data_IF_813841713351
#
_entry.id   IF_813841713351
#
_cell.length_a   1.000
_cell.length_b   1.000
_cell.length_c   1.000
_cell.angle_alpha   90.00
_cell.angle_beta   90.00
_cell.angle_gamma   90.00
#
_symmetry.space_group_name_H-M   'P 1'
#
loop_
_entity.id
_entity.type
_entity.pdbx_description
1 polymer ?
#
# COMPACT_ATOMS: atom_id res chain seq x y z
N UNK A 1 -13.28 -30.47 -26.44
CA UNK A 1 -11.92 -30.78 -26.82
C UNK A 1 -11.48 -30.48 -28.19
N UNK A 2 -10.25 -30.07 -28.35
CA UNK A 2 -9.59 -29.68 -29.33
C UNK A 2 -8.98 -31.13 -29.97
N UNK A 3 -9.19 -30.99 -31.36
CA UNK A 3 -8.91 -31.81 -31.51
C UNK A 3 -6.82 -32.10 -31.80
N UNK A 4 -6.56 -33.55 -31.75
CA UNK A 4 -5.06 -33.54 -31.65
C UNK A 4 -4.50 -33.02 -32.82
N UNK A 5 -3.16 -32.34 -32.07
CA UNK A 5 -2.47 -32.43 -33.49
C UNK A 5 -1.79 -33.35 -34.31
N UNK A 6 -1.90 -33.32 -35.59
CA UNK A 6 -1.43 -34.05 -37.04
C UNK A 6 -0.03 -34.56 -36.22
N UNK A 7 0.68 -33.22 -36.21
CA UNK A 7 1.94 -33.64 -35.53
C UNK A 7 2.43 -33.67 -34.20
N UNK A 8 3.82 -33.89 -33.76
CA UNK A 8 4.34 -33.38 -32.36
C UNK A 8 4.66 -32.23 -32.12
N UNK A 9 4.09 -31.39 -31.62
CA UNK A 9 4.61 -29.90 -31.17
C UNK A 9 5.69 -29.45 -30.82
N UNK A 10 6.34 -30.73 -30.33
CA UNK A 10 8.28 -30.28 -29.99
C UNK A 10 9.14 -30.16 -30.88
N UNK A 11 8.82 -31.71 -31.90
CA UNK A 11 9.62 -31.69 -33.19
C UNK A 11 9.71 -32.11 -34.21
N UNK A 12 7.44 -31.89 -34.81
CA UNK A 12 7.05 -31.76 -35.87
C UNK A 12 7.02 -33.15 -36.77
N UNK A 13 7.46 -34.06 -35.82
CA UNK A 13 7.33 -35.61 -36.32
C UNK A 13 5.98 -35.90 -36.77
N UNK A 14 5.84 -36.66 -37.52
CA UNK A 14 3.91 -37.55 -37.77
C UNK A 14 3.35 -37.67 -36.73
N UNK A 15 2.26 -37.86 -36.09
CA UNK A 15 1.66 -38.18 -35.05
C UNK A 15 1.18 -39.95 -34.72
N UNK A 16 1.75 -40.78 -34.26
CA UNK A 16 1.25 -41.98 -34.14
C UNK A 16 0.75 -42.55 -33.17
N UNK A 17 -0.01 -43.17 -33.22
CA UNK A 17 -1.10 -44.45 -32.16
C UNK A 17 -0.26 -44.81 -30.88
N UNK A 18 -0.13 -43.76 -29.69
CA UNK A 18 0.73 -44.08 -28.79
C UNK A 18 0.40 -42.60 -27.73
N UNK A 19 1.21 -42.81 -26.46
CA UNK A 19 0.96 -41.54 -25.30
C UNK A 19 2.66 -40.47 -25.80
N UNK A 20 3.49 -41.04 -26.47
CA UNK A 20 4.61 -40.54 -26.70
C UNK A 20 4.98 -40.41 -28.07
N UNK A 21 5.64 -39.61 -28.67
CA UNK A 21 6.39 -39.05 -29.43
C UNK A 21 7.62 -40.15 -30.44
N UNK A 22 7.81 -41.21 -30.62
CA UNK A 22 8.67 -42.16 -30.87
C UNK A 22 10.10 -41.31 -31.51
N UNK A 23 10.41 -39.83 -32.01
CA UNK A 23 11.36 -39.07 -32.47
C UNK A 23 11.71 -38.75 -31.36
N UNK A 24 11.13 -37.68 -30.22
CA UNK A 24 11.57 -37.29 -29.08
C UNK A 24 11.10 -37.96 -27.85
N UNK A 25 10.25 -38.65 -27.42
CA UNK A 25 9.62 -38.76 -26.17
C UNK A 25 9.37 -38.20 -25.12
N UNK A 26 8.59 -37.05 -26.00
CA UNK A 26 7.22 -36.32 -25.41
C UNK A 26 5.81 -37.24 -25.25
N UNK A 27 5.69 -36.63 -24.13
CA UNK A 27 4.27 -37.43 -23.88
C UNK A 27 3.24 -36.48 -24.65
N UNK A 28 2.41 -36.68 -25.51
CA UNK A 28 1.74 -35.64 -26.60
C UNK A 28 0.60 -34.73 -25.77
N UNK A 29 0.15 -35.65 -24.69
CA UNK A 29 -0.78 -34.49 -23.40
C UNK A 29 -0.23 -33.31 -23.04
N UNK A 30 1.42 -33.10 -22.65
CA UNK A 30 2.03 -32.61 -22.04
C UNK A 30 2.31 -31.34 -23.05
N UNK A 31 2.93 -32.11 -24.29
CA UNK A 31 3.28 -31.29 -25.27
C UNK A 31 2.51 -30.18 -25.80
N UNK A 32 1.00 -30.66 -25.83
CA UNK A 32 -0.41 -29.82 -26.35
C UNK A 32 -0.50 -28.99 -25.54
N UNK A 33 -1.02 -29.02 -24.14
CA UNK A 33 -0.92 -28.09 -23.17
C UNK A 33 0.07 -26.99 -22.78
N UNK A 34 1.35 -27.70 -22.77
CA UNK A 34 2.48 -26.41 -22.95
C UNK A 34 2.40 -25.45 -24.02
N UNK A 35 2.11 -26.05 -25.64
CA UNK A 35 2.11 -25.48 -26.71
C UNK A 35 0.84 -24.34 -26.78
N UNK A 36 -0.62 -24.75 -26.32
CA UNK A 36 -1.65 -23.94 -26.12
C UNK A 36 -1.44 -23.14 -25.15
N UNK A 37 -0.73 -23.03 -23.52
CA UNK A 37 -0.19 -21.97 -23.12
C UNK A 37 0.73 -20.92 -23.58
N UNK A 38 1.45 -21.39 -24.41
CA UNK A 38 2.43 -20.74 -25.13
C UNK A 38 1.67 -20.02 -26.32
N UNK A 39 0.82 -20.45 -27.27
CA UNK A 39 0.23 -19.64 -27.94
C UNK A 39 -0.99 -18.85 -27.26
N UNK A 40 -1.39 -18.77 -26.12
CA UNK A 40 -2.10 -18.14 -25.34
C UNK A 40 -1.58 -16.45 -24.56
N UNK A 41 -0.41 -17.39 -24.35
CA UNK A 41 0.52 -15.95 -24.21
C UNK A 41 0.91 -15.04 -24.66
N UNK A 42 1.18 -15.35 -26.44
CA UNK A 42 1.36 -14.93 -27.49
C UNK A 42 0.54 -13.72 -28.02
N UNK A 43 -0.79 -14.42 -27.53
CA UNK A 43 -1.92 -13.77 -27.99
C UNK A 43 -2.57 -12.41 -27.26
N UNK A 44 -2.10 -12.89 -26.14
CA UNK A 44 -1.69 -11.96 -24.37
C UNK A 44 -1.55 -10.94 -24.68
N UNK A 45 0.17 -11.19 -25.16
CA UNK A 45 1.06 -10.67 -25.61
C UNK A 45 0.79 -9.24 -27.06
N UNK A 46 0.04 -10.04 -27.96
CA UNK A 46 -0.37 -9.35 -29.05
C UNK A 46 -1.01 -8.32 -28.68
N UNK A 47 -2.55 -8.80 -28.00
CA UNK A 47 -3.39 -7.99 -27.55
C UNK A 47 -3.19 -6.79 -26.61
N UNK A 48 -1.88 -6.99 -25.54
CA UNK A 48 -1.69 -5.86 -25.53
C UNK A 48 -0.76 -5.02 -26.26
N UNK A 49 -0.11 -4.61 -27.13
CA UNK A 49 0.62 -4.38 -27.72
C UNK A 49 -0.14 -3.36 -28.60
N UNK A 50 -1.04 -3.94 -29.28
CA UNK A 50 -2.12 -3.35 -30.02
C UNK A 50 -3.19 -2.28 -28.81
N UNK A 51 -3.15 -2.55 -27.91
CA UNK A 51 -4.33 -1.87 -26.91
C UNK A 51 -3.25 -0.49 -26.64
N UNK A 52 -1.59 -1.14 -26.26
CA UNK A 52 -0.76 0.33 -26.33
C UNK A 52 -0.41 1.15 -27.25
N UNK A 53 -0.77 1.03 -28.64
CA UNK A 53 -0.66 1.45 -30.02
C UNK A 53 -2.00 2.08 -30.13
N UNK A 54 -2.87 1.94 -29.70
CA UNK A 54 -4.23 2.43 -29.73
C UNK A 54 -4.53 3.35 -28.75
N UNK A 55 -3.64 3.54 -27.34
CA UNK A 55 -3.70 4.57 -26.59
C UNK A 55 -2.73 5.58 -26.82
N UNK A 56 -1.58 5.22 -27.66
CA UNK A 56 -0.38 6.29 -27.90
C UNK A 56 -1.67 6.95 -28.90
N UNK A 57 -2.01 6.60 -30.02
CA UNK A 57 -3.01 7.11 -30.99
C UNK A 57 -3.83 8.17 -30.74
N UNK A 58 -4.47 7.44 -29.36
CA UNK A 58 -5.49 8.66 -28.56
C UNK A 58 -4.79 9.74 -28.01
N UNK A 59 -3.44 9.44 -27.50
CA UNK A 59 -2.95 10.44 -26.66
C UNK A 59 -2.20 11.82 -27.84
N UNK A 60 -1.93 11.02 -28.83
CA UNK A 60 -1.31 12.18 -30.27
C UNK A 60 -2.44 12.47 -30.75
N UNK A 61 -4.03 12.15 -31.08
CA UNK A 61 -4.58 13.01 -31.31
C UNK A 61 -5.26 13.44 -30.34
N UNK A 62 -5.51 13.40 -29.49
CA UNK A 62 -5.73 14.69 -28.21
C UNK A 62 -4.85 16.20 -28.00
N UNK A 63 -3.74 15.39 -28.45
CA UNK A 63 -2.59 16.97 -28.17
C UNK A 63 -2.50 17.41 -29.72
N UNK A 64 -2.90 17.01 -30.93
CA UNK A 64 -3.24 17.37 -32.03
C UNK A 64 -4.79 18.35 -32.12
N UNK A 65 -5.47 17.96 -30.98
CA UNK A 65 -7.26 18.63 -30.60
C UNK A 65 -6.57 19.55 -29.87
N UNK A 66 -6.06 19.48 -28.88
CA UNK A 66 -5.37 20.39 -27.74
C UNK A 66 -4.46 21.80 -28.82
N UNK A 67 -3.84 21.32 -29.30
CA UNK A 67 -3.18 22.50 -30.63
C UNK A 67 -4.20 23.06 -31.67
N UNK A 68 -4.92 22.32 -32.25
CA UNK A 68 -6.04 22.76 -33.23
C UNK A 68 -6.60 24.00 -32.31
N UNK A 69 -7.15 23.62 -31.05
CA UNK A 69 -7.96 24.18 -30.15
C UNK A 69 -7.26 25.41 -29.30
N UNK A 70 -5.81 25.68 -29.84
CA UNK A 70 -5.36 26.68 -28.54
C UNK A 70 -6.04 28.24 -29.07
N UNK A 71 -6.95 28.53 -28.32
CA UNK A 71 -7.68 29.47 -28.28
C UNK A 71 -6.56 30.80 -28.03
N UNK A 72 -6.69 32.46 -28.33
CA UNK A 72 -6.03 33.19 -27.62
C UNK A 72 -5.59 33.59 -26.74
N UNK A 73 -4.36 33.79 -26.30
CA UNK A 73 -3.13 33.82 -24.78
C UNK A 73 -4.59 35.53 -24.16
N UNK A 74 -5.51 34.28 -23.51
CA UNK A 74 -5.69 34.88 -22.24
C UNK A 74 -4.63 36.13 -21.58
N UNK A 75 -4.58 37.06 -21.64
CA UNK A 75 -4.04 38.19 -20.72
C UNK A 75 -4.80 37.93 -19.49
N UNK A 76 -3.94 36.69 -18.46
CA UNK A 76 -4.40 36.89 -17.09
C UNK A 76 -4.43 38.78 -16.30
N UNK A 77 -5.78 38.78 -15.97
CA UNK A 77 -5.56 39.94 -14.96
C UNK A 77 -5.54 40.34 -13.92
N UNK A 78 -4.06 39.10 -12.95
CA UNK A 78 -3.45 39.39 -12.60
C UNK A 78 -2.59 40.49 -11.87
N UNK A 79 -3.54 41.69 -12.00
CA UNK A 79 -3.19 42.67 -11.55
C UNK A 79 -4.47 43.00 -9.97
N UNK A 80 -4.07 42.91 -8.92
CA UNK A 80 -5.02 43.27 -7.77
C UNK A 80 -6.04 42.88 -7.59
N UNK A 81 -5.38 41.39 -6.63
CA UNK A 81 -5.49 40.80 -5.62
C UNK A 81 -4.91 40.70 -4.13
N UNK A 82 -4.94 41.88 -3.26
CA UNK A 82 -4.08 42.11 -2.70
C UNK A 82 -4.70 41.03 -1.78
N UNK A 83 -3.96 40.32 -1.44
CA UNK A 83 -4.31 39.72 0.16
C UNK A 83 -4.62 40.35 0.96
N UNK A 84 -6.28 40.26 1.19
CA UNK A 84 -7.32 40.86 2.36
C UNK A 84 -6.80 39.95 3.89
N UNK A 85 -5.88 40.66 4.78
CA UNK A 85 -5.71 40.06 6.27
C UNK A 85 -6.89 39.23 6.37
N UNK A 86 -6.59 37.57 6.32
CA UNK A 86 -8.05 37.19 7.48
C UNK A 86 -8.47 38.37 8.75
N UNK A 87 -9.42 37.76 8.60
CA UNK A 87 -10.41 38.41 10.02
C UNK A 87 -10.06 37.44 11.31
N UNK A 88 -9.42 37.62 12.08
CA UNK A 88 -9.03 36.58 13.02
C UNK A 88 -10.21 36.27 13.58
N UNK A 89 -10.50 34.47 12.97
CA UNK A 89 -11.47 33.94 13.52
C UNK A 89 -11.51 33.90 14.61
N UNK A 90 -12.21 34.17 15.26
CA UNK A 90 -13.01 35.17 16.57
C UNK A 90 -12.92 33.36 17.46
N UNK A 91 -12.20 33.09 18.37
CA UNK A 91 -11.96 31.75 19.27
C UNK A 91 -13.08 31.79 19.65
N UNK A 92 -13.30 29.96 19.12
CA UNK A 92 -14.71 29.63 19.99
C UNK A 92 -13.20 29.41 21.21
N UNK A 93 -13.42 30.54 22.15
CA UNK A 93 -12.46 30.50 23.68
C UNK A 93 -12.97 29.32 24.33
N UNK A 94 -12.16 28.02 24.61
CA UNK A 94 -12.09 27.38 25.59
C UNK A 94 -11.72 27.81 26.77
N UNK A 95 -12.48 27.62 27.75
CA UNK A 95 -11.91 28.74 29.38
C UNK A 95 -10.62 27.75 29.53
N UNK A 96 -9.42 29.13 29.66
CA UNK A 96 -8.06 28.33 30.30
C UNK A 96 -7.83 28.03 31.64
N UNK A 97 -9.32 27.03 32.32
CA UNK A 97 -9.05 27.34 33.22
C UNK A 97 -8.78 26.24 34.15
N UNK A 98 -8.57 25.09 33.51
CA UNK A 98 -8.57 23.77 34.14
C UNK A 98 -6.89 22.60 33.77
N UNK A 99 -6.48 23.32 33.63
CA UNK A 99 -4.90 23.03 33.33
C UNK A 99 -4.25 21.70 34.23
N UNK A 100 -4.56 21.68 35.25
CA UNK A 100 -4.24 20.85 36.46
C UNK A 100 -5.53 19.19 36.23
N UNK A 101 -6.26 19.73 35.76
CA UNK A 101 -7.71 18.25 35.39
C UNK A 101 -7.17 18.19 34.04
N UNK A 102 -6.89 18.32 32.98
CA UNK A 102 -6.58 18.14 31.74
C UNK A 102 -5.52 17.47 31.62
N UNK A 103 -4.10 17.75 32.45
CA UNK A 103 -2.98 16.35 32.52
C UNK A 103 -3.24 15.07 32.73
N UNK A 104 -4.10 14.55 34.23
CA UNK A 104 -4.86 13.34 34.26
C UNK A 104 -5.83 12.91 33.07
N UNK A 105 -6.85 13.77 32.58
CA UNK A 105 -7.62 13.20 31.57
C UNK A 105 -7.16 12.67 30.36
N UNK A 106 -5.85 13.30 29.79
CA UNK A 106 -5.14 13.28 28.90
C UNK A 106 -4.33 11.77 28.70
N UNK A 107 -4.02 11.66 29.88
CA UNK A 107 -3.22 10.28 30.74
C UNK A 107 -4.01 9.43 30.37
N UNK A 108 -5.23 9.40 31.24
CA UNK A 108 -6.51 8.25 31.05
C UNK A 108 -7.20 7.70 29.71
N UNK A 109 -7.21 9.37 28.97
CA UNK A 109 -7.28 8.81 27.67
C UNK A 109 -6.23 8.42 26.40
N UNK A 110 -4.87 8.21 27.08
CA UNK A 110 -4.14 7.53 26.37
C UNK A 110 -4.33 6.26 27.07
N UNK A 111 -4.41 5.57 28.27
CA UNK A 111 -4.62 4.45 28.83
C UNK A 111 -5.96 3.86 27.53
N UNK A 112 -6.55 4.64 27.20
CA UNK A 112 -7.80 3.61 26.74
C UNK A 112 -8.30 3.58 25.62
N UNK A 113 -7.84 4.79 24.56
CA UNK A 113 -7.81 5.12 23.60
C UNK A 113 -7.46 3.62 22.33
N UNK A 114 -6.27 3.45 22.53
CA UNK A 114 -5.68 2.76 21.83
C UNK A 114 -6.18 1.01 21.87
N UNK A 115 -6.33 0.68 23.47
CA UNK A 115 -6.96 -0.91 23.17
C UNK A 115 -8.86 -1.00 22.99
N UNK A 116 -9.24 0.27 23.01
CA UNK A 116 -10.98 0.23 22.75
C UNK A 116 -10.64 0.41 21.37
N UNK A 117 -9.91 1.33 20.71
CA UNK A 117 -9.81 1.73 19.36
C UNK A 117 -9.71 -0.35 18.37
N UNK A 118 -8.92 -0.68 19.36
CA UNK A 118 -8.51 -2.27 18.81
C UNK A 118 -9.62 -2.95 18.57
N UNK A 119 -9.99 -3.12 20.16
CA UNK A 119 -11.01 -3.84 20.24
C UNK A 119 -12.50 -3.70 19.21
N UNK A 120 -12.96 -2.44 19.15
CA UNK A 120 -13.52 -2.12 18.61
C UNK A 120 -13.80 -2.34 17.03
N UNK A 121 -12.58 -1.88 16.23
CA UNK A 121 -12.17 -2.73 15.02
C UNK A 121 -12.19 -3.71 14.79
N UNK A 122 -11.74 -4.74 15.87
CA UNK A 122 -11.41 -6.39 16.09
C UNK A 122 -13.51 -6.74 15.97
N UNK A 123 -13.96 -6.33 16.35
CA UNK A 123 -16.00 -6.37 16.80
C UNK A 123 -15.93 -5.88 14.91
N UNK A 124 -15.44 -4.57 14.48
CA UNK A 124 -16.31 -4.00 13.36
C UNK A 124 -15.97 -4.96 12.10
N UNK A 125 -14.49 -5.90 12.06
CA UNK A 125 -14.13 -6.51 10.94
C UNK A 125 -14.69 -7.71 10.64
N UNK A 126 -15.12 -8.06 12.33
CA UNK A 126 -16.02 -9.79 11.91
C UNK A 126 -17.68 -9.72 11.69
N UNK A 127 -17.85 -8.32 11.90
CA UNK A 127 -19.64 -8.22 11.19
C UNK A 127 -19.47 -7.87 9.54
N UNK A 128 -20.14 -8.74 8.41
CA UNK A 128 -20.47 -8.63 7.35
C UNK A 128 -20.40 -7.24 6.70
N UNK A 129 -21.53 -6.31 7.38
CA UNK A 129 -21.94 -4.85 7.62
C UNK A 129 -20.56 -3.59 7.52
N UNK A 130 -20.48 -4.07 8.61
CA UNK A 130 -19.46 -2.80 9.01
C UNK A 130 -17.88 -3.37 8.48
N UNK A 131 -17.36 -4.37 7.92
CA UNK A 131 -16.36 -4.99 7.48
C UNK A 131 -16.25 -4.22 6.09
N UNK A 132 -17.90 -4.47 5.49
CA UNK A 132 -17.60 -3.67 4.22
C UNK A 132 -17.63 -2.08 4.18
N UNK A 133 -18.20 -1.37 4.84
CA UNK A 133 -18.26 -0.17 5.13
C UNK A 133 -16.63 0.75 5.78
N UNK A 134 -15.87 -0.13 6.89
CA UNK A 134 -14.97 0.37 6.74
C UNK A 134 -13.85 -0.35 5.96
N UNK A 135 -13.76 -1.23 4.97
CA UNK A 135 -13.09 -1.79 4.06
C UNK A 135 -13.16 -0.21 2.80
N UNK A 136 -14.66 -0.21 2.06
CA UNK A 136 -14.46 0.64 1.08
C UNK A 136 -13.78 2.18 1.71
N UNK A 137 -14.07 2.15 2.84
CA UNK A 137 -13.69 4.03 3.26
C UNK A 137 -12.69 4.28 4.09
N UNK A 138 -12.09 3.17 4.81
CA UNK A 138 -11.38 3.43 5.39
C UNK A 138 -9.84 2.71 5.47
N UNK A 139 -9.83 1.41 5.28
CA UNK A 139 -8.68 0.71 4.49
C UNK A 139 -8.36 0.16 3.64
N UNK A 140 -9.48 0.18 2.38
CA UNK A 140 -8.74 0.17 1.02
C UNK A 140 -8.16 1.48 0.55
N UNK A 141 -8.23 2.60 0.95
CA UNK A 141 -7.18 3.97 0.54
C UNK A 141 -6.12 3.41 1.58
N UNK A 142 -5.81 3.10 2.37
CA UNK A 142 -4.96 2.87 3.18
C UNK A 142 -3.65 1.33 2.58
N UNK A 143 -4.53 0.39 2.34
CA UNK A 143 -3.93 -0.26 0.82
C UNK A 143 -3.41 -0.51 -0.11
N UNK A 144 -4.36 0.89 -0.99
CA UNK A 144 -3.39 1.56 -2.12
C UNK A 144 -2.13 2.43 -1.53
N UNK A 145 -2.36 2.96 -0.39
CA UNK A 145 -1.23 3.76 -0.20
C UNK A 145 0.10 2.95 0.25
N UNK A 146 -0.54 1.74 0.55
CA UNK A 146 0.78 0.83 0.75
C UNK A 146 1.39 0.21 -0.44
N UNK A 147 0.56 -0.54 -1.60
CA UNK A 147 1.43 -0.12 -2.65
C UNK A 147 1.98 1.02 -3.05
N UNK A 148 1.25 1.92 -2.97
CA UNK A 148 2.66 2.94 -3.44
C UNK A 148 3.47 3.37 -2.98
N UNK A 149 3.53 3.55 -1.51
CA UNK A 149 4.40 3.56 -0.42
C UNK A 149 5.70 2.66 -1.01
N UNK A 150 5.30 1.31 -1.11
CA UNK A 150 6.41 0.19 -1.34
C UNK A 150 6.82 0.19 -2.65
N UNK A 151 5.99 0.55 -3.81
CA UNK A 151 6.53 0.83 -4.80
C UNK A 151 7.97 2.33 -5.32
N UNK A 152 7.23 3.30 -4.09
CA UNK A 152 8.21 4.32 -4.38
C UNK A 152 9.98 4.01 -3.52
N UNK A 153 9.67 3.26 -2.30
CA UNK A 153 10.60 2.79 -2.01
C UNK A 153 11.63 1.33 -2.25
N UNK A 154 10.69 0.68 -3.61
CA UNK A 154 11.57 -0.32 -4.96
C UNK A 154 11.86 0.54 -6.24
N UNK A 155 11.55 2.29 -5.82
CA UNK A 155 11.65 3.33 -7.19
C UNK A 155 11.23 3.24 -8.70
N UNK A 156 9.85 2.91 -8.22
CA UNK A 156 8.98 2.76 -9.49
C UNK A 156 7.77 3.69 -8.91
N UNK A 157 7.59 4.71 -9.95
CA UNK A 157 6.03 5.71 -10.05
C UNK A 157 4.81 5.08 -9.44
N UNK A 158 4.14 5.43 -8.45
CA UNK A 158 3.05 5.26 -8.08
C UNK A 158 1.86 5.99 -7.52
N UNK A 159 0.78 6.14 -8.61
CA UNK A 159 -0.28 6.94 -7.96
C UNK A 159 -1.46 6.37 -7.14
N UNK A 160 -1.24 6.44 -5.86
CA UNK A 160 -2.28 5.62 -5.15
C UNK A 160 -3.59 6.45 -5.52
N UNK A 161 -4.77 5.95 -5.73
CA UNK A 161 -6.30 6.17 -6.07
C UNK A 161 -7.28 5.99 -4.50
N UNK A 162 -8.37 5.94 -4.24
CA UNK A 162 -9.34 5.18 -3.45
C UNK A 162 -9.45 3.81 -3.08
N UNK A 163 -9.12 2.92 -4.71
CA UNK A 163 -9.18 1.53 -4.77
C UNK A 163 -8.48 0.97 -5.65
N UNK A 164 -7.62 1.85 -6.23
CA UNK A 164 -6.24 0.93 -7.44
C UNK A 164 -5.26 1.70 -7.44
N UNK A 165 -3.71 1.48 -7.30
CA UNK A 165 -2.77 2.08 -7.27
C UNK A 165 -1.94 1.73 -8.81
N UNK A 166 -1.89 3.06 -9.51
CA UNK A 166 -1.17 2.92 -10.60
C UNK A 166 0.07 2.71 -10.56
N UNK A 167 0.58 1.58 -10.99
CA UNK A 167 2.09 1.90 -10.65
C UNK A 167 2.80 2.23 -12.29
N UNK A 168 3.91 2.59 -12.00
CA UNK A 168 5.10 2.38 -13.76
C UNK A 168 5.51 1.00 -13.98
N UNK A 169 5.60 0.28 -15.18
CA UNK A 169 6.15 -0.69 -15.32
C UNK A 169 7.67 -0.48 -15.26
N UNK A 170 7.88 0.42 -15.05
CA UNK A 170 9.85 0.83 -15.19
C UNK A 170 9.92 1.55 -14.04
N UNK A 171 11.58 0.86 -13.36
CA UNK A 171 11.79 1.97 -12.65
C UNK A 171 12.10 3.60 -12.92
N UNK A 172 11.21 4.19 -11.80
CA UNK A 172 12.00 5.53 -12.47
C UNK A 172 13.16 6.88 -11.47
N UNK A 173 14.17 6.92 -12.18
CA UNK A 173 14.74 7.89 -11.54
C UNK A 173 14.59 9.09 -10.59
N UNK A 174 14.10 9.57 -11.00
CA UNK A 174 13.08 10.99 -10.72
C UNK A 174 12.63 10.41 -9.16
N UNK A 175 12.01 9.53 -9.08
CA UNK A 175 10.93 9.22 -7.90
C UNK A 175 12.32 9.07 -7.06
N UNK A 176 13.25 7.92 -7.14
CA UNK A 176 14.05 7.90 -6.19
C UNK A 176 15.16 9.06 -5.66
N UNK A 177 15.71 9.67 -7.06
CA UNK A 177 16.25 11.21 -6.12
C UNK A 177 15.28 11.90 -5.78
N UNK A 178 13.59 12.06 -5.42
CA UNK A 178 12.74 12.90 -4.73
C UNK A 178 13.20 12.43 -3.62
N UNK A 179 13.00 10.84 -3.49
CA UNK A 179 12.88 10.31 -1.53
C UNK A 179 13.65 10.37 -1.62
N UNK A 180 14.97 10.41 -1.94
CA UNK A 180 16.12 10.30 -1.75
C UNK A 180 16.72 11.70 -1.03
N UNK A 181 16.04 12.66 -1.88
CA UNK A 181 16.36 13.99 -1.48
C UNK A 181 15.25 14.39 0.10
N UNK A 182 14.11 14.27 0.01
CA UNK A 182 13.37 14.16 0.80
C UNK A 182 13.72 13.62 2.24
N UNK A 183 14.14 12.23 2.58
CA UNK A 183 14.71 11.68 3.70
C UNK A 183 16.29 12.46 3.97
N UNK A 184 17.29 12.16 3.03
CA UNK A 184 18.14 13.68 3.26
C UNK A 184 18.33 14.91 4.01
N UNK A 185 16.71 15.23 3.40
CA UNK A 185 16.88 16.71 4.49
C UNK A 185 16.32 16.38 5.50
N UNK A 186 15.23 15.25 5.78
CA UNK A 186 14.99 14.92 7.39
C UNK A 186 16.12 14.56 8.30
N UNK A 187 16.96 13.61 7.72
CA UNK A 187 18.79 13.35 7.92
C UNK A 187 19.26 14.50 8.57
N UNK A 188 19.56 15.29 7.80
CA UNK A 188 20.37 16.93 8.02
C UNK A 188 19.45 17.26 9.01
N UNK A 189 17.95 17.98 8.63
CA UNK A 189 17.35 18.62 9.63
C UNK A 189 17.28 17.88 11.02
N UNK A 190 17.51 16.59 11.13
CA UNK A 190 17.61 15.81 12.36
C UNK A 190 19.02 16.30 12.90
N UNK A 191 20.18 15.98 12.39
CA UNK A 191 21.19 16.56 12.63
C UNK A 191 21.15 17.87 13.02
N UNK A 192 20.70 18.87 12.15
CA UNK A 192 20.97 20.10 12.73
C UNK A 192 20.38 20.39 14.09
N UNK A 193 18.97 19.83 14.24
CA UNK A 193 18.05 20.28 15.58
C UNK A 193 18.65 19.05 16.91
N UNK A 194 19.75 18.26 16.17
CA UNK A 194 20.27 17.27 17.52
C UNK A 194 19.16 16.31 17.56
N UNK A 195 18.41 16.28 17.01
CA UNK A 195 17.06 15.37 17.48
C UNK A 195 17.05 13.56 16.70
N UNK A 196 18.73 12.96 17.19
CA UNK A 196 19.08 12.24 16.56
C UNK A 196 17.76 11.04 16.34
N UNK A 197 16.31 11.05 16.89
CA UNK A 197 15.34 10.09 16.63
C UNK A 197 15.15 10.33 15.00
N UNK A 198 15.10 11.48 14.58
CA UNK A 198 15.13 11.91 13.34
C UNK A 198 15.97 11.65 12.14
N UNK A 199 17.52 11.61 13.10
CA UNK A 199 18.07 10.98 12.04
C UNK A 199 18.62 9.54 11.69
N UNK A 200 17.80 8.80 12.97
CA UNK A 200 17.65 7.29 13.10
C UNK A 200 16.75 6.86 12.11
N UNK A 201 15.64 7.41 12.13
CA UNK A 201 14.72 7.15 11.15
C UNK A 201 14.73 7.54 9.89
N UNK A 202 15.16 8.52 9.11
CA UNK A 202 15.43 8.89 7.91
C UNK A 202 16.67 8.26 7.60
N UNK A 203 17.34 7.74 8.12
CA UNK A 203 19.00 6.91 7.56
C UNK A 203 18.08 5.00 7.47
N UNK A 204 17.57 5.11 8.38
CA UNK A 204 17.12 3.73 8.32
C UNK A 204 15.76 3.71 6.78
N UNK A 205 15.08 4.81 6.49
CA UNK A 205 14.56 4.84 5.58
C UNK A 205 15.50 5.36 4.51
N UNK A 206 16.41 5.87 4.41
CA UNK A 206 17.29 6.00 2.99
C UNK A 206 17.83 4.19 2.90
N UNK A 207 18.14 3.65 3.71
CA UNK A 207 19.08 1.68 3.48
C UNK A 207 17.81 1.26 3.33
N UNK A 208 16.41 1.52 3.18
CA UNK A 208 15.46 1.04 2.86
C UNK A 208 15.53 0.71 1.45
N UNK A 209 15.35 2.44 1.22
CA UNK A 209 15.49 2.61 -0.09
C UNK A 209 16.43 2.26 -1.09
N UNK A 210 17.62 2.33 -0.91
CA UNK A 210 19.10 1.94 -1.39
C UNK A 210 18.72 0.47 -1.62
N UNK A 211 17.92 -0.49 -0.53
CA UNK A 211 18.07 -2.17 -0.65
C UNK A 211 16.37 -1.98 -1.68
N UNK A 212 15.62 -1.58 -1.49
CA UNK A 212 14.27 -1.90 -2.66
C UNK A 212 15.23 -1.65 -3.94
N UNK A 213 15.88 -0.31 -4.25
CA UNK A 213 15.96 -0.07 -5.87
C UNK A 213 17.34 -0.38 -5.87
N UNK A 214 18.18 -0.94 -5.35
CA UNK A 214 19.52 -2.23 -5.89
C UNK A 214 19.46 -3.15 -5.35
N UNK A 215 18.70 -3.90 -4.47
CA UNK A 215 19.29 -5.26 -3.69
C UNK A 215 18.01 -6.06 -4.64
N UNK A 216 16.68 -5.57 -4.48
CA UNK A 216 15.79 -6.31 -6.02
C UNK A 216 16.07 -6.20 -7.40
N UNK A 217 15.90 -7.51 -7.57
CA UNK A 217 15.00 -7.59 -9.61
C UNK A 217 13.71 -6.93 -9.61
N UNK A 218 13.53 -6.79 -10.60
CA UNK A 218 12.19 -6.38 -11.39
C UNK A 218 11.02 -7.11 -10.31
N UNK A 219 11.30 -8.89 -10.49
CA UNK A 219 9.90 -9.82 -10.47
C UNK A 219 9.99 -9.77 -8.56
N UNK A 220 10.70 -9.47 -8.09
CA UNK A 220 10.77 -9.12 -6.41
C UNK A 220 10.78 -8.02 -6.06
N UNK A 221 10.50 -7.08 -6.63
CA UNK A 221 10.07 -5.52 -6.54
C UNK A 221 8.53 -5.63 -6.92
N UNK A 222 8.02 -6.23 -7.76
CA UNK A 222 6.84 -6.23 -8.34
C UNK A 222 6.08 -7.16 -7.01
N UNK A 223 6.48 -8.44 -6.76
CA UNK A 223 5.80 -9.16 -5.66
C UNK A 223 6.25 -8.53 -4.48
N UNK A 224 6.92 -7.47 -4.15
CA UNK A 224 6.97 -7.25 -2.98
C UNK A 224 6.04 -6.06 -3.02
N UNK A 225 5.56 -5.04 -3.87
CA UNK A 225 4.64 -4.08 -4.32
C UNK A 225 3.33 -4.70 -3.79
N UNK A 226 2.70 -5.99 -4.30
CA UNK A 226 1.23 -6.35 -4.35
C UNK A 226 1.65 -7.01 -2.56
N UNK A 227 2.58 -7.46 -2.15
CA UNK A 227 2.88 -7.97 -0.97
C UNK A 227 2.25 -6.61 0.29
N UNK A 228 2.75 -5.03 0.14
CA UNK A 228 3.13 -3.78 0.01
C UNK A 228 1.18 -3.19 0.49
N UNK A 229 0.38 -4.18 -0.43
CA UNK A 229 -0.78 -3.57 -0.01
C UNK A 229 -1.34 -4.08 1.74
N UNK A 230 -1.26 -5.27 1.95
CA UNK A 230 -1.65 -5.89 3.34
C UNK A 230 -0.59 -5.35 3.91
N UNK A 231 0.25 -6.07 3.90
CA UNK A 231 1.53 -5.56 4.92
C UNK A 231 1.45 -3.81 5.23
N UNK A 232 1.34 -3.20 3.98
CA UNK A 232 1.39 -1.74 3.98
C UNK A 232 0.05 -1.17 5.10
N UNK A 233 -1.22 -1.82 4.81
CA UNK A 233 -1.91 -1.45 5.80
C UNK A 233 -1.78 -1.43 7.50
N UNK A 234 -1.36 -2.89 7.30
CA UNK A 234 -0.58 -2.66 9.06
C UNK A 234 0.47 -1.74 9.26
N UNK A 235 1.31 -1.40 8.56
CA UNK A 235 2.41 -0.75 9.18
C UNK A 235 1.81 0.53 8.86
N UNK A 236 1.06 0.82 7.99
CA UNK A 236 0.19 2.87 8.17
C UNK A 236 -0.69 2.69 8.96
N UNK A 237 -1.44 1.86 9.13
CA UNK A 237 -2.86 1.71 10.26
C UNK A 237 -1.24 1.90 11.52
N UNK A 238 -0.57 1.66 11.83
CA UNK A 238 0.19 1.11 13.18
C UNK A 238 0.88 2.65 13.47
N UNK A 239 1.43 3.12 12.48
CA UNK A 239 1.70 4.90 12.07
C UNK A 239 0.75 5.56 12.50
N UNK A 240 -0.46 5.38 11.80
CA UNK A 240 -1.87 6.48 12.22
C UNK A 240 -2.12 6.15 13.76
N UNK A 241 -2.06 5.12 14.12
CA UNK A 241 -2.26 5.12 15.88
C UNK A 241 -1.37 5.83 16.49
N UNK A 242 0.17 5.77 16.31
CA UNK A 242 1.02 6.04 17.01
C UNK A 242 0.84 7.62 17.22
N UNK A 243 0.38 8.02 15.81
CA UNK A 243 -0.15 9.70 16.23
C UNK A 243 -0.89 10.26 17.67
N UNK A 244 -1.42 9.71 17.61
CA UNK A 244 -2.53 9.70 18.99
C UNK A 244 -0.98 10.08 20.37
N UNK A 245 0.00 9.83 20.29
CA UNK A 245 0.86 9.98 21.48
C UNK A 245 2.03 11.10 21.01
N UNK A 246 1.15 12.46 20.10
CA UNK A 246 2.04 13.27 19.70
C UNK A 246 1.72 14.64 20.82
N UNK A 247 2.77 14.97 21.35
CA UNK A 247 3.09 15.94 22.17
C UNK A 247 1.65 17.20 21.62
N UNK A 248 1.12 17.51 22.75
CA UNK A 248 -0.30 18.59 23.04
C UNK A 248 -0.12 20.11 22.25
N UNK A 249 1.22 20.76 22.03
CA UNK A 249 1.95 21.58 21.32
C UNK A 249 1.92 21.46 19.31
N UNK A 250 1.69 20.48 19.30
CA UNK A 250 1.86 19.79 17.67
C UNK A 250 0.07 19.98 17.44
N UNK A 251 0.40 19.81 15.77
CA UNK A 251 -0.51 20.29 14.74
C UNK A 251 -1.69 19.52 14.97
N UNK A 252 -1.35 18.16 15.13
CA UNK A 252 -2.55 16.68 14.93
C UNK A 252 -3.40 17.18 16.16
N UNK A 253 -2.53 17.20 17.34
CA UNK A 253 -2.86 17.85 18.83
C UNK A 253 -4.05 18.29 18.56
N UNK A 254 -3.59 19.43 18.08
CA UNK A 254 -4.54 20.96 18.74
C UNK A 254 -5.54 20.50 17.81
N UNK A 255 -5.27 20.51 16.51
CA UNK A 255 -6.74 20.30 15.40
C UNK A 255 -7.62 18.67 15.51
N UNK A 256 -7.26 18.15 16.66
CA UNK A 256 -8.11 16.73 17.00
C UNK A 256 -8.01 15.60 15.88
N UNK A 257 -7.12 16.18 14.92
CA UNK A 257 -6.66 14.92 13.71
C UNK A 257 -6.22 13.69 14.52
N UNK A 258 -5.52 13.44 15.41
CA UNK A 258 -5.64 11.93 15.84
C UNK A 258 -6.81 10.94 16.25
N UNK A 259 -8.02 11.98 16.05
CA UNK A 259 -8.87 10.87 16.61
C UNK A 259 -9.22 9.96 15.38
N UNK A 260 -9.43 11.05 14.52
CA UNK A 260 -9.25 10.05 12.74
C UNK A 260 -8.78 8.92 12.50
N UNK A 261 -7.30 9.64 12.60
CA UNK A 261 -6.42 8.23 12.71
C UNK A 261 -6.46 7.76 13.62
N UNK A 262 -6.48 7.66 14.30
CA UNK A 262 -6.72 6.41 15.56
C UNK A 262 -7.67 5.32 15.06
N UNK A 263 -8.92 5.39 14.53
CA UNK A 263 -9.95 5.14 13.85
C UNK A 263 -9.55 4.46 12.75
N UNK A 264 -9.28 5.32 11.71
CA UNK A 264 -8.66 4.86 10.48
C UNK A 264 -7.25 3.38 10.76
N UNK A 265 -6.72 3.83 11.43
CA UNK A 265 -5.25 2.70 11.73
C UNK A 265 -5.91 1.75 12.15
N UNK A 266 -6.50 2.14 13.34
CA UNK A 266 -7.24 0.52 13.88
C UNK A 266 -8.11 -0.50 13.37
N UNK A 267 -8.37 0.51 12.40
CA UNK A 267 -9.19 -0.44 11.39
C UNK A 267 -8.61 -1.35 10.04
N UNK A 268 -7.83 -0.30 9.63
CA UNK A 268 -6.59 -0.52 8.77
C UNK A 268 -5.82 -2.26 9.15
N UNK A 269 -5.05 -2.03 10.20
CA UNK A 269 -4.18 -2.95 11.02
C UNK A 269 -5.24 -4.45 11.48
N UNK A 270 -6.36 -3.83 11.72
CA UNK A 270 -7.16 -4.90 12.29
C UNK A 270 -7.87 -5.90 11.14
N UNK A 271 -8.65 -5.03 9.69
CA UNK A 271 -9.17 -5.75 8.46
C UNK A 271 -8.25 -6.44 8.22
N UNK A 272 -6.45 -6.39 8.13
CA UNK A 272 -5.22 -7.27 7.49
C UNK A 272 -5.00 -8.44 8.02
N UNK A 273 -4.89 -7.86 9.34
CA UNK A 273 -4.25 -9.04 10.95
C UNK A 273 -5.62 -9.69 10.93
N UNK A 274 -6.87 -9.79 10.95
CA UNK A 274 -7.85 -11.17 11.47
C UNK A 274 -7.74 -11.41 10.05
N UNK A 275 -8.07 -11.29 9.09
CA UNK A 275 -7.97 -12.01 8.10
C UNK A 275 -7.16 -13.18 7.72
N UNK A 276 -5.28 -12.79 8.18
CA UNK A 276 -4.49 -13.06 7.65
C UNK A 276 -3.91 -14.00 9.19
N UNK A 277 -4.91 -13.94 10.78
CA UNK A 277 -4.45 -14.07 11.25
C UNK A 277 -5.52 -15.95 11.02
N UNK A 278 -6.71 -15.82 10.55
CA UNK A 278 -7.71 -16.50 10.82
C UNK A 278 -7.27 -17.94 8.97
N UNK A 279 -6.61 -17.33 8.14
CA UNK A 279 -5.47 -18.08 7.23
C UNK A 279 -5.34 -18.77 8.08
N UNK A 280 -4.63 -19.06 8.74
CA UNK A 280 -3.27 -19.98 10.06
C UNK A 280 -4.03 -21.65 9.64
N UNK A 281 -5.46 -21.45 9.81
CA UNK A 281 -6.57 -22.29 10.33
C UNK A 281 -7.70 -22.49 9.46
N UNK A 282 -7.84 -21.35 8.55
CA UNK A 282 -8.78 -21.57 7.53
C UNK A 282 -8.08 -20.64 6.05
N UNK A 283 -7.63 -21.41 4.94
CA UNK A 283 -6.98 -20.67 3.91
C UNK A 283 -7.81 -20.45 3.32
N UNK A 284 -9.51 -20.45 3.40
CA UNK A 284 -10.44 -20.12 1.93
C UNK A 284 -10.52 -18.62 2.89
N UNK A 285 -10.31 -18.24 3.65
CA UNK A 285 -10.79 -16.76 3.93
C UNK A 285 -9.56 -15.92 3.10
N UNK A 286 -8.50 -15.84 2.79
CA UNK A 286 -7.63 -15.56 1.95
C UNK A 286 -8.56 -14.96 0.78
N UNK A 287 -8.62 -13.98 0.10
CA UNK A 287 -9.69 -13.06 -0.96
C UNK A 287 -8.55 -13.99 -2.26
N UNK A 288 -8.47 -14.57 -2.69
CA UNK A 288 -7.79 -15.46 -4.03
C UNK A 288 -9.07 -15.03 -5.65
N UNK A 289 -8.51 -14.62 -6.15
CA UNK A 289 -9.32 -14.51 -7.41
C UNK A 289 -8.58 -13.31 -8.57
N UNK A 290 -9.95 -12.47 -8.81
CA UNK A 290 -9.58 -11.85 -9.74
C UNK A 290 -10.71 -10.77 -9.26
N UNK A 291 -10.13 -9.40 -9.01
CA UNK A 291 -10.83 -7.89 -8.53
C UNK A 291 -11.39 -7.44 -10.02
N UNK A 292 -12.61 -7.24 -10.07
CA UNK A 292 -13.42 -6.91 -11.43
C UNK A 292 -12.76 -4.94 -11.55
N UNK A 293 -11.65 -4.65 -12.70
CA UNK A 293 -11.29 -3.64 -12.78
C UNK A 293 -9.77 -3.56 -12.56
N UNK A 294 -9.13 -4.02 -11.53
CA UNK A 294 -7.85 -4.15 -10.91
C UNK A 294 -7.03 -5.42 -11.23
N UNK A 295 -8.02 -6.71 -11.87
CA UNK A 295 -7.02 -7.85 -11.95
C UNK A 295 -6.94 -8.64 -11.23
N UNK A 296 -5.56 -9.56 -10.86
CA UNK A 296 -5.76 -10.46 -9.49
C UNK A 296 -5.28 -9.54 -8.36
N UNK A 297 -6.68 -10.40 -7.63
CA UNK A 297 -6.17 -10.24 -6.16
C UNK A 297 -4.48 -10.42 -5.58
N UNK A 298 -4.29 -9.49 -4.99
CA UNK A 298 -2.49 -9.55 -4.34
C UNK A 298 -2.35 -10.69 -4.29
N UNK A 299 -2.63 -11.38 -3.18
CA UNK A 299 -2.62 -12.68 -2.67
C UNK A 299 -2.53 -13.96 -3.75
N UNK A 300 -3.48 -13.84 -4.90
CA UNK A 300 -3.25 -14.65 -6.20
C UNK A 300 -2.39 -14.00 -7.08
N UNK A 301 -1.53 -12.77 -7.49
CA UNK A 301 -1.15 -11.72 -7.89
C UNK A 301 0.94 -12.61 -7.22
N UNK A 302 0.69 -12.91 -5.44
CA UNK A 302 1.93 -13.02 -5.31
C UNK A 302 2.18 -14.67 -5.55
N UNK A 303 0.88 -15.63 -5.47
CA UNK A 303 1.06 -16.94 -5.60
C UNK A 303 1.03 -17.46 -7.10
N UNK A 304 0.78 -16.66 -8.06
CA UNK A 304 0.07 -17.50 -9.31
C UNK A 304 1.07 -16.61 -10.37
N UNK A 305 1.47 -15.47 -10.14
CA UNK A 305 2.79 -15.06 -10.93
C UNK A 305 3.67 -14.96 -10.23
N UNK A 306 4.10 -14.92 -9.09
CA UNK A 306 5.83 -15.06 -8.49
C UNK A 306 6.03 -15.81 -7.91
N UNK A 307 5.43 -17.04 -7.84
CA UNK A 307 5.31 -18.73 -7.08
C UNK A 307 5.76 -18.57 -5.77
N UNK A 308 4.87 -17.36 -5.36
CA UNK A 308 5.44 -17.31 -3.77
C UNK A 308 4.03 -18.71 -3.35
N UNK A 309 4.49 -19.58 -2.61
CA UNK A 309 3.90 -19.83 -1.16
C UNK A 309 3.01 -19.79 -0.65
N UNK A 310 1.67 -20.12 -0.61
CA UNK A 310 0.26 -19.53 0.37
C UNK A 310 0.90 -19.52 1.80
N UNK A 311 1.72 -20.66 2.21
CA UNK A 311 1.93 -20.14 3.34
C UNK A 311 3.27 -19.42 3.66
N UNK A 312 3.94 -19.01 2.99
CA UNK A 312 5.05 -17.98 3.09
C UNK A 312 3.94 -16.90 2.83
N UNK A 313 3.14 -16.47 2.60
CA UNK A 313 2.03 -15.59 1.88
C UNK A 313 1.47 -15.08 3.67
N UNK A 314 1.13 -15.88 3.94
CA UNK A 314 0.26 -15.78 5.85
C UNK A 314 1.68 -15.36 6.60
N UNK A 315 2.75 -16.50 6.72
CA UNK A 315 3.67 -16.16 7.63
C UNK A 315 3.85 -15.08 7.89
N UNK A 316 4.77 -14.15 6.70
CA UNK A 316 4.98 -13.00 6.33
C UNK A 316 3.65 -12.02 6.67
N UNK A 317 2.97 -11.77 6.34
CA UNK A 317 2.20 -11.08 6.65
C UNK A 317 1.74 -10.59 8.66
N UNK A 318 1.25 -12.47 8.77
CA UNK A 318 0.93 -12.42 10.29
C UNK A 318 2.50 -11.67 10.88
N UNK A 319 3.44 -12.28 10.36
CA UNK A 319 4.66 -11.60 11.14
C UNK A 319 4.75 -9.78 11.22
N UNK A 320 4.21 -9.67 10.00
CA UNK A 320 4.48 -7.85 9.93
C UNK A 320 3.22 -7.52 11.04
N UNK A 321 2.17 -8.15 11.22
CA UNK A 321 0.85 -7.57 12.28
C UNK A 321 1.39 -8.12 13.69
N UNK A 322 2.13 -9.02 13.20
CA UNK A 322 2.71 -9.20 15.13
C UNK A 322 3.59 -8.10 15.34
N UNK A 323 4.75 -8.06 14.90
CA UNK A 323 5.64 -6.69 15.27
C UNK A 323 4.76 -5.16 14.92
N UNK A 324 4.11 -5.13 14.12
CA UNK A 324 3.33 -4.08 14.48
C UNK A 324 2.27 -3.78 15.78
N UNK A 325 2.35 -4.73 16.30
CA UNK A 325 1.09 -4.87 17.76
C UNK A 325 2.36 -4.65 18.78
N UNK A 326 3.56 -5.63 18.42
CA UNK A 326 4.39 -5.50 19.48
C UNK A 326 5.12 -3.98 19.45
N UNK A 327 5.12 -3.63 18.42
CA UNK A 327 5.17 -1.41 18.58
C UNK A 327 4.29 -0.54 18.55
N UNK A 328 3.54 -1.16 18.61
CA UNK A 328 2.63 -0.19 19.26
C UNK A 328 2.04 -0.29 21.12
N UNK A 329 2.21 -1.98 21.49
CA UNK A 329 2.57 -1.95 22.47
C UNK A 329 3.79 -1.71 23.70
N UNK A 330 4.84 -1.63 22.90
CA UNK A 330 6.25 -0.73 23.47
C UNK A 330 5.83 0.90 23.83
N UNK A 331 5.07 1.50 22.59
CA UNK A 331 5.07 2.49 22.58
C UNK A 331 3.86 2.74 23.32
N UNK A 332 2.90 2.21 23.74
CA UNK A 332 2.12 2.36 24.82
C UNK A 332 2.45 2.17 26.04
N UNK A 333 3.28 0.99 26.11
CA UNK A 333 4.30 0.86 28.09
C UNK A 333 5.23 2.30 27.91
N UNK A 334 6.08 2.92 27.33
CA UNK A 334 6.76 3.85 27.22
C UNK A 334 5.99 4.93 27.81
N UNK A 335 4.64 5.42 27.29
CA UNK A 335 3.71 5.85 27.42
C UNK A 335 3.04 6.42 28.66
N UNK A 336 2.71 5.30 28.87
CA UNK A 336 2.40 4.43 30.49
C UNK A 336 3.25 4.94 31.34
N UNK A 337 4.76 4.74 31.25
CA UNK A 337 5.58 4.88 32.55
C UNK A 337 5.84 5.92 32.11
N UNK A 338 6.05 6.72 31.58
CA UNK A 338 6.23 8.45 31.75
C UNK A 338 4.89 9.18 32.35
N UNK A 339 3.96 8.97 31.85
CA UNK A 339 1.94 9.48 32.55
C UNK A 339 2.34 8.74 33.92
N UNK A 340 3.12 7.57 34.77
CA UNK A 340 2.77 7.37 35.57
C UNK A 340 2.18 7.76 37.04
N UNK A 341 2.85 9.20 36.93
CA UNK A 341 2.67 10.21 38.17
C UNK A 341 1.70 11.11 38.19
N UNK A 342 1.02 11.52 37.14
CA UNK A 342 0.24 11.70 36.45
C UNK A 342 -0.71 11.28 36.43
N UNK A 343 -0.92 9.83 36.50
CA UNK A 343 -2.25 8.69 36.94
C UNK A 343 -2.18 8.26 37.98
N UNK A 344 -1.52 8.60 39.11
CA UNK A 344 -1.39 8.09 40.36
C UNK A 344 -2.19 9.12 41.66
N UNK A 345 -2.04 10.57 40.77
CA UNK A 345 -3.00 11.06 41.54
C UNK A 345 -2.00 12.26 42.71
#
# INVERSE_FOLDING_TARGET
MSLPSASCPRCGAPRVDGPECPACGVIYLRAEARFAAQQAEARDREAREAAQREAEDQRAALREALEAHSVPTFVSPLAAAQAVPEPSAEGITFHPGEALGDGALEARLRLAVLPVALVGAWFAVQSPLFHMLLRTFLTMPVHELGHAVTAWFCGYSATPTLWVTHVSPERSTFMVLLLSGLLGALVWQGWKRRRWAWMGVGAVLLAALGAGRFGLDHDQAQALIYFGGDAGRMVLGTALMATFFVPRGHYLHRHQLRWGFVVIGASALMDSFEMWWGARTNVDRIPFGRVEGAGLSDPSALVDTYGWNVSRVIHWNVNVGLACLAALAALYLVFLWRDREALRG
#
